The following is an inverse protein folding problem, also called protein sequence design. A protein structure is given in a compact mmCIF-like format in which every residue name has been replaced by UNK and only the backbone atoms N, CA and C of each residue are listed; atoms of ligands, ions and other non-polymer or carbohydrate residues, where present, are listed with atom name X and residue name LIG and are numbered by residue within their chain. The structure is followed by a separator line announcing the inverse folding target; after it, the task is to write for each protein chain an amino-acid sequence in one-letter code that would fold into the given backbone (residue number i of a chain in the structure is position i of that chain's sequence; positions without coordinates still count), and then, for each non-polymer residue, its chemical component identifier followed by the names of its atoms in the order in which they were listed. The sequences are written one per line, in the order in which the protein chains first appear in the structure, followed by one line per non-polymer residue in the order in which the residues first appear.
data_IF_864888713027
#
_entry.id   IF_864888713027
#
_cell.length_a   1.000
_cell.length_b   1.000
_cell.length_c   1.000
_cell.angle_alpha   90.00
_cell.angle_beta   90.00
_cell.angle_gamma   90.00
#
_symmetry.space_group_name_H-M   'P 1'
#
loop_
_entity.id
_entity.type
_entity.pdbx_description
1 polymer ?
#
# COMPACT_ATOMS: atom_id res chain seq x y z
N UNK A 1 21.81 -20.24 -1.24
CA UNK A 1 21.42 -19.02 -1.43
C UNK A 1 22.56 -18.01 -2.27
N UNK A 2 22.45 -17.30 -3.31
CA UNK A 2 23.60 -16.55 -4.11
C UNK A 2 23.99 -15.55 -3.41
N UNK A 3 24.91 -14.94 -3.29
CA UNK A 3 26.07 -13.74 -2.51
C UNK A 3 24.93 -12.68 -3.19
N UNK A 4 24.40 -12.36 -3.92
CA UNK A 4 23.61 -11.05 -4.14
C UNK A 4 22.24 -11.21 -2.99
N UNK A 5 21.77 -12.19 -2.86
CA UNK A 5 20.61 -12.15 -1.99
C UNK A 5 21.19 -11.68 -0.64
N UNK A 6 22.47 -11.99 0.02
CA UNK A 6 23.01 -12.02 1.55
C UNK A 6 23.64 -10.92 1.08
N UNK A 7 23.73 -10.01 0.15
CA UNK A 7 24.31 -8.76 0.23
C UNK A 7 23.03 -7.43 -0.07
N UNK A 8 21.74 -8.06 -0.21
CA UNK A 8 21.07 -7.01 -0.40
C UNK A 8 20.33 -7.16 1.18
N UNK A 9 20.36 -7.95 1.60
CA UNK A 9 19.39 -8.42 2.85
C UNK A 9 20.58 -7.28 3.75
N UNK A 10 21.46 -7.54 4.14
CA UNK A 10 22.40 -6.91 4.76
C UNK A 10 22.32 -5.05 4.56
N UNK A 11 22.26 -4.43 3.35
CA UNK A 11 22.22 -3.67 2.49
C UNK A 11 20.56 -2.77 3.12
N UNK A 12 19.86 -3.48 2.96
CA UNK A 12 18.40 -3.20 3.41
C UNK A 12 17.90 -3.27 5.24
N UNK A 13 18.59 -4.05 6.05
CA UNK A 13 18.68 -3.37 7.25
C UNK A 13 19.58 -2.56 7.34
N UNK A 14 21.02 -2.23 7.02
CA UNK A 14 21.45 -1.22 7.46
C UNK A 14 20.81 0.03 7.27
N UNK A 15 20.31 0.16 6.52
CA UNK A 15 19.62 1.24 5.24
C UNK A 15 18.28 1.49 6.67
N UNK A 16 17.60 0.61 7.02
CA UNK A 16 16.38 0.61 8.22
C UNK A 16 17.06 1.23 9.41
N UNK A 17 18.03 0.65 9.51
CA UNK A 17 18.63 1.00 11.20
C UNK A 17 19.01 2.02 11.39
N UNK A 18 19.58 2.64 10.04
CA UNK A 18 20.07 4.38 10.09
C UNK A 18 18.79 5.25 9.85
N UNK A 19 17.67 4.80 9.72
CA UNK A 19 16.14 5.42 9.68
C UNK A 19 16.10 5.83 8.28
N UNK A 20 16.57 5.30 7.46
CA UNK A 20 16.51 5.94 5.81
C UNK A 20 17.69 6.70 5.29
N UNK A 21 18.99 6.99 6.02
CA UNK A 21 19.61 8.40 5.64
C UNK A 21 20.26 8.16 4.00
N UNK A 22 19.83 9.59 3.73
CA UNK A 22 20.27 10.13 2.30
C UNK A 22 21.78 9.67 1.65
N UNK A 23 22.62 9.52 2.71
CA UNK A 23 24.30 8.91 2.77
C UNK A 23 24.21 7.21 1.78
N UNK A 24 23.19 6.47 2.00
CA UNK A 24 23.22 5.26 1.85
C UNK A 24 22.77 4.97 0.20
N UNK A 25 22.60 6.64 -0.49
CA UNK A 25 21.51 6.28 -2.07
C UNK A 25 23.12 6.15 -2.76
N UNK A 26 24.40 6.12 -2.63
CA UNK A 26 25.18 5.64 -3.39
C UNK A 26 25.62 4.38 -3.33
N UNK A 27 25.70 3.64 -1.97
CA UNK A 27 25.47 2.37 -1.99
C UNK A 27 24.58 1.52 -2.08
N UNK A 28 23.34 1.79 -2.58
CA UNK A 28 22.02 1.19 -2.85
C UNK A 28 22.36 1.58 -4.71
N UNK A 29 22.61 2.34 -5.47
CA UNK A 29 23.25 2.43 -6.57
C UNK A 29 23.80 1.69 -7.20
N UNK A 30 25.13 1.89 -6.20
CA UNK A 30 26.03 0.57 -6.16
C UNK A 30 25.42 -0.83 -6.75
N UNK A 31 24.91 -0.96 -5.55
CA UNK A 31 24.27 -2.85 -5.59
C UNK A 31 23.57 -2.54 -6.54
N UNK A 32 22.43 -1.62 -6.76
CA UNK A 32 21.60 -2.23 -8.09
C UNK A 32 21.89 -2.38 -9.42
N UNK A 33 23.22 -1.50 -9.68
CA UNK A 33 24.46 -1.52 -11.14
C UNK A 33 24.97 -2.77 -11.11
N UNK A 34 25.55 -3.36 -9.60
CA UNK A 34 25.93 -4.91 -9.49
C UNK A 34 24.88 -5.55 -9.92
N UNK A 35 23.82 -5.55 -10.10
CA UNK A 35 22.64 -6.15 -10.10
C UNK A 35 22.10 -6.53 -11.92
N UNK A 36 22.48 -5.62 -12.78
CA UNK A 36 22.11 -4.95 -13.95
C UNK A 36 22.91 -6.03 -14.55
N UNK A 37 21.82 -6.64 -15.58
CA UNK A 37 22.24 -7.60 -17.01
C UNK A 37 22.03 -9.08 -15.89
N UNK A 38 21.97 -9.26 -14.91
CA UNK A 38 21.66 -10.59 -14.02
C UNK A 38 20.30 -11.11 -13.82
N UNK A 39 19.20 -11.86 -14.93
CA UNK A 39 18.34 -11.92 -14.44
C UNK A 39 17.87 -12.78 -13.04
N UNK A 40 18.73 -13.63 -12.86
CA UNK A 40 18.40 -13.71 -11.55
C UNK A 40 19.03 -12.95 -10.39
N UNK A 41 19.02 -11.65 -10.59
CA UNK A 41 19.09 -11.17 -9.64
C UNK A 41 17.82 -9.66 -9.67
N UNK A 42 17.24 -10.26 -10.93
CA UNK A 42 16.22 -8.57 -11.09
C UNK A 42 15.29 -8.32 -9.89
N UNK A 43 15.15 -9.43 -9.01
CA UNK A 43 14.18 -9.25 -7.61
C UNK A 43 14.68 -8.38 -6.63
N UNK A 44 16.26 -9.10 -6.63
CA UNK A 44 16.96 -7.84 -5.39
C UNK A 44 17.32 -6.29 -5.98
N UNK A 45 17.15 -6.26 -7.48
CA UNK A 45 17.22 -5.08 -8.38
C UNK A 45 16.14 -3.95 -7.93
N UNK A 46 14.75 -5.11 -7.85
CA UNK A 46 13.46 -4.39 -7.45
C UNK A 46 13.33 -4.00 -6.46
N UNK A 47 13.83 -4.91 -5.51
CA UNK A 47 13.53 -4.40 -4.31
C UNK A 47 14.93 -3.19 -3.58
N UNK A 48 15.94 -3.65 -3.85
CA UNK A 48 16.89 -2.03 -4.05
C UNK A 48 16.29 -0.82 -4.18
N UNK A 49 15.50 -0.60 -5.47
CA UNK A 49 15.23 0.46 -6.09
C UNK A 49 14.28 0.72 -5.07
N UNK A 50 13.30 -0.24 -5.06
CA UNK A 50 12.36 0.09 -4.02
C UNK A 50 12.68 0.95 -2.20
N UNK A 51 14.00 0.04 -2.17
CA UNK A 51 14.52 0.98 -0.95
C UNK A 51 14.88 2.26 -0.92
N UNK A 52 15.65 2.44 -2.50
CA UNK A 52 16.06 4.09 -2.87
C UNK A 52 15.08 4.73 -2.80
N UNK A 53 13.67 4.80 -3.32
CA UNK A 53 12.65 5.22 -3.31
C UNK A 53 11.83 5.90 -1.81
N UNK A 54 12.25 4.60 -0.85
CA UNK A 54 11.90 5.03 0.44
C UNK A 54 12.56 6.06 1.12
N UNK A 55 14.10 6.23 0.57
CA UNK A 55 15.29 6.80 1.05
C UNK A 55 15.07 8.17 0.42
N UNK A 56 14.87 8.56 -0.83
CA UNK A 56 14.03 9.69 -1.22
C UNK A 56 13.16 10.56 -0.16
N UNK A 57 11.78 9.63 -0.25
CA UNK A 57 10.44 9.75 0.26
C UNK A 57 11.26 10.25 1.61
N UNK A 58 11.58 9.67 2.62
CA UNK A 58 12.19 10.29 3.88
C UNK A 58 13.11 11.27 3.98
N UNK A 59 13.57 11.53 2.98
CA UNK A 59 14.50 13.18 2.76
C UNK A 59 13.71 14.24 2.09
N UNK A 60 12.47 14.09 1.96
CA UNK A 60 11.57 15.10 1.22
C UNK A 60 11.77 15.05 -0.44
N UNK A 61 12.68 14.41 -1.16
CA UNK A 61 13.05 14.12 -2.25
C UNK A 61 11.93 13.41 -3.28
N UNK A 62 10.87 13.83 -2.82
CA UNK A 62 9.63 13.44 -3.86
C UNK A 62 9.20 13.08 -5.10
N UNK A 63 10.24 13.99 -6.04
CA UNK A 63 10.25 13.45 -7.19
C UNK A 63 11.17 13.02 -7.76
N UNK A 64 12.37 12.65 -7.32
CA UNK A 64 13.39 11.00 -7.40
C UNK A 64 12.52 9.76 -7.40
N UNK A 65 11.96 10.26 -5.61
CA UNK A 65 11.07 9.03 -5.57
C UNK A 65 10.04 8.71 -6.41
N UNK A 66 9.29 9.37 -7.14
CA UNK A 66 8.21 9.44 -8.29
C UNK A 66 9.14 8.91 -9.27
N UNK A 67 10.24 9.31 -9.96
CA UNK A 67 10.86 8.75 -11.18
C UNK A 67 11.72 7.46 -10.74
N UNK A 68 12.13 7.25 -10.01
CA UNK A 68 12.30 5.22 -9.75
C UNK A 68 10.99 4.87 -9.69
N UNK A 69 10.02 5.36 -9.10
CA UNK A 69 8.67 4.69 -9.59
C UNK A 69 7.97 4.30 -10.84
N UNK A 70 8.07 5.35 -11.81
CA UNK A 70 7.78 5.09 -13.09
C UNK A 70 8.81 3.83 -13.64
N UNK A 71 10.20 4.04 -13.11
CA UNK A 71 10.96 3.70 -13.86
C UNK A 71 10.27 2.05 -13.69
N UNK A 72 10.70 1.73 -12.35
CA UNK A 72 9.87 0.06 -11.86
C UNK A 72 8.74 -0.16 -12.67
N UNK A 73 7.72 0.60 -12.86
CA UNK A 73 6.15 0.50 -12.99
C UNK A 73 6.67 0.50 -14.54
N UNK A 74 7.29 0.94 -15.27
CA UNK A 74 7.34 1.03 -17.01
C UNK A 74 7.47 -1.03 -17.13
N UNK A 75 8.61 -1.59 -16.04
CA UNK A 75 9.28 -2.27 -16.52
C UNK A 75 8.72 -4.00 -16.05
N UNK A 76 7.47 -3.52 -15.21
CA UNK A 76 6.62 -4.19 -14.10
C UNK A 76 5.90 -5.02 -15.72
N UNK A 77 5.71 -6.86 -15.11
CA UNK A 77 5.04 -7.35 -15.74
C UNK A 77 3.51 -7.28 -14.75
N UNK A 78 2.13 -8.31 -15.17
CA UNK A 78 1.24 -7.80 -14.64
C UNK A 78 1.15 -8.91 -13.23
N UNK A 79 1.91 -9.83 -13.18
CA UNK A 79 2.58 -10.30 -11.75
C UNK A 79 3.27 -9.28 -10.93
N UNK A 80 4.50 -8.89 -11.74
CA UNK A 80 5.60 -8.10 -10.91
C UNK A 80 4.31 -6.58 -10.08
N UNK A 81 3.54 -6.24 -11.29
CA UNK A 81 2.50 -5.39 -10.64
C UNK A 81 1.60 -5.94 -9.13
N UNK A 82 1.19 -6.87 -9.35
CA UNK A 82 0.41 -7.18 -8.08
C UNK A 82 1.53 -7.70 -6.68
N UNK A 83 2.95 -8.20 -7.33
CA UNK A 83 3.98 -8.65 -6.42
C UNK A 83 4.27 -7.12 -5.64
N UNK A 84 4.76 -6.28 -6.62
CA UNK A 84 4.89 -4.91 -5.88
C UNK A 84 4.07 -4.12 -6.07
N UNK A 85 3.23 -4.19 -5.19
CA UNK A 85 1.73 -3.12 -5.16
C UNK A 85 2.05 -2.28 -4.46
N UNK A 86 2.79 -1.91 -3.91
CA UNK A 86 3.27 -0.90 -2.99
C UNK A 86 4.23 0.43 -3.51
N UNK A 87 4.64 0.01 -4.89
CA UNK A 87 5.33 0.69 -6.08
C UNK A 87 4.36 1.62 -6.62
N UNK A 88 2.91 0.67 -7.04
CA UNK A 88 2.26 1.90 -7.62
C UNK A 88 1.52 2.82 -6.16
N UNK A 89 0.82 2.08 -4.91
CA UNK A 89 0.51 2.85 -4.20
C UNK A 89 1.62 4.20 -4.02
N UNK A 90 2.56 4.24 -4.05
CA UNK A 90 3.44 4.98 -3.42
C UNK A 90 3.32 6.25 -4.95
N UNK A 91 4.03 6.08 -5.71
CA UNK A 91 3.70 6.50 -7.44
C UNK A 91 2.22 7.23 -7.32
N UNK A 92 1.03 6.96 -6.59
CA UNK A 92 0.04 7.89 -6.80
C UNK A 92 -0.30 8.88 -5.90
N UNK A 93 0.49 8.72 -4.49
CA UNK A 93 0.34 9.48 -3.78
C UNK A 93 1.34 10.69 -4.37
N UNK A 94 2.43 10.30 -4.81
CA UNK A 94 3.55 11.14 -5.10
C UNK A 94 3.33 12.18 -6.13
N UNK A 95 2.53 11.79 -7.47
CA UNK A 95 2.07 12.24 -8.25
C UNK A 95 0.97 13.09 -7.95
N UNK A 96 0.34 12.97 -7.18
CA UNK A 96 -1.08 13.88 -6.45
C UNK A 96 -0.25 15.06 -6.04
N UNK A 97 1.16 14.34 -4.68
CA UNK A 97 1.65 15.47 -3.77
C UNK A 97 2.27 16.60 -5.10
N UNK A 98 3.05 16.35 -6.24
CA UNK A 98 3.66 16.85 -7.28
C UNK A 98 2.96 17.47 -8.54
N UNK A 99 1.44 17.05 -8.58
CA UNK A 99 0.35 17.46 -9.76
C UNK A 99 0.94 16.74 -11.25
N UNK A 100 1.66 16.01 -11.24
CA UNK A 100 2.26 14.94 -12.20
C UNK A 100 1.18 13.40 -12.11
N UNK A 101 -0.26 13.71 -12.35
CA UNK A 101 -1.24 12.77 -12.21
C UNK A 101 -0.98 11.68 -13.68
N UNK A 102 -1.07 12.49 -14.62
CA UNK A 102 -1.08 12.24 -15.90
C UNK A 102 0.05 10.68 -15.96
N UNK A 103 1.41 11.05 -15.94
CA UNK A 103 2.25 9.83 -15.75
C UNK A 103 1.84 8.56 -15.27
N UNK A 104 1.66 8.60 -14.20
CA UNK A 104 0.90 7.44 -13.07
C UNK A 104 -0.30 6.68 -13.54
N UNK A 105 -1.50 7.75 -14.75
CA UNK A 105 -3.10 6.79 -15.02
C UNK A 105 -2.14 5.72 -15.71
N UNK A 106 -1.49 5.41 -16.78
CA UNK A 106 -1.84 4.15 -17.76
C UNK A 106 -1.35 3.11 -16.42
N UNK A 107 -0.33 3.16 -16.01
CA UNK A 107 -0.05 2.07 -14.68
C UNK A 107 -1.02 1.42 -13.46
N UNK A 108 -1.56 3.24 -13.00
CA UNK A 108 -3.06 3.00 -12.13
C UNK A 108 -4.36 2.07 -12.75
N UNK A 109 -4.21 2.85 -14.03
CA UNK A 109 -5.21 1.39 -15.37
C UNK A 109 -4.73 0.28 -15.21
N UNK A 110 -3.99 0.10 -15.49
CA UNK A 110 -3.36 -1.48 -16.05
C UNK A 110 -3.28 -2.25 -14.59
N UNK A 111 -2.91 -1.39 -13.26
CA UNK A 111 -3.47 -2.62 -11.99
C UNK A 111 -4.17 -2.28 -11.38
N UNK A 112 -5.31 -1.70 -12.09
CA UNK A 112 -6.89 -2.02 -11.72
C UNK A 112 -7.30 -3.04 -12.17
N UNK A 113 -6.98 -3.38 -13.49
CA UNK A 113 -7.77 -4.53 -14.10
C UNK A 113 -7.17 -5.45 -14.59
N UNK A 114 -6.06 -5.65 -13.53
CA UNK A 114 -5.07 -6.74 -13.78
C UNK A 114 -5.81 -7.69 -12.50
N UNK A 115 -6.31 -8.77 -13.01
CA UNK A 115 -7.07 -9.76 -11.88
C UNK A 115 -6.24 -10.99 -11.37
N UNK A 116 -4.89 -10.53 -11.46
CA UNK A 116 -3.83 -11.25 -10.60
C UNK A 116 -3.86 -10.00 -9.05
N UNK A 117 -3.81 -8.81 -9.25
CA UNK A 117 -4.06 -7.86 -8.20
C UNK A 117 -4.99 -8.29 -6.98
N UNK A 118 -4.87 -8.34 -6.25
CA UNK A 118 -4.91 -9.19 -4.52
C UNK A 118 -5.41 -8.17 -3.32
N UNK A 119 -4.38 -6.99 -3.26
CA UNK A 119 -4.12 -6.41 -2.11
C UNK A 119 -5.07 -5.69 -1.97
N UNK A 120 -6.32 -5.81 -1.51
CA UNK A 120 -7.51 -5.14 -1.16
C UNK A 120 -7.55 -3.21 -0.96
N UNK A 121 -6.17 -3.23 -0.43
CA UNK A 121 -5.99 -2.16 0.22
C UNK A 121 -5.41 -0.46 -0.63
N UNK A 122 -4.26 -1.74 -1.45
CA UNK A 122 -3.54 -1.03 -2.85
C UNK A 122 -4.81 -0.63 -4.14
N UNK A 123 -5.71 -1.65 -4.06
CA UNK A 123 -6.91 -1.72 -5.03
C UNK A 123 -7.58 -0.40 -4.69
N UNK A 124 -8.17 -0.08 -3.56
CA UNK A 124 -9.10 1.11 -3.19
C UNK A 124 -7.93 2.03 -3.18
N UNK A 125 -6.90 2.17 -2.61
CA UNK A 125 -6.14 3.64 -2.95
C UNK A 125 -6.17 4.03 -4.65
N UNK A 126 -5.81 3.03 -5.27
CA UNK A 126 -5.41 3.28 -6.73
C UNK A 126 -6.92 3.64 -7.39
N UNK A 127 -8.09 2.99 -6.62
CA UNK A 127 -9.39 3.52 -7.26
C UNK A 127 -9.94 4.64 -7.49
N UNK A 128 -9.74 4.54 -5.58
CA UNK A 128 -10.46 5.92 -5.04
C UNK A 128 -9.72 7.11 -5.72
N UNK A 129 -8.11 7.06 -5.97
CA UNK A 129 -7.30 7.98 -6.77
C UNK A 129 -7.33 8.23 -7.98
N UNK A 130 -8.16 6.91 -8.83
CA UNK A 130 -8.34 7.06 -10.50
C UNK A 130 -9.51 7.95 -10.13
N UNK A 131 -10.62 7.59 -9.75
CA UNK A 131 -12.17 8.26 -9.91
C UNK A 131 -11.70 9.64 -9.36
N UNK A 132 -11.12 10.18 -8.75
CA UNK A 132 -10.91 11.68 -8.17
C UNK A 132 -10.26 12.70 -9.38
N UNK A 133 -9.56 11.88 -9.85
CA UNK A 133 -8.47 13.06 -11.10
C UNK A 133 -9.23 12.42 -12.03
N UNK A 134 -9.88 11.31 -12.72
CA UNK A 134 -10.44 11.01 -13.67
C UNK A 134 -11.93 10.64 -13.78
N UNK A 135 -13.10 11.14 -13.45
CA UNK A 135 -14.10 10.82 -13.18
C UNK A 135 -14.85 10.28 -14.11
N UNK A 136 -14.84 10.99 -15.20
CA UNK A 136 -15.22 10.82 -16.99
C UNK A 136 -15.11 9.85 -17.49
N UNK A 137 -13.71 9.42 -16.94
CA UNK A 137 -13.16 7.98 -17.84
C UNK A 137 -14.12 7.21 -18.30
N UNK A 138 -13.95 6.85 -19.71
CA UNK A 138 -14.81 5.73 -20.27
C UNK A 138 -14.63 4.44 -19.06
N UNK A 139 -13.38 3.99 -18.54
CA UNK A 139 -12.95 2.74 -18.28
C UNK A 139 -13.74 2.80 -16.61
N UNK A 140 -14.20 3.31 -16.28
CA UNK A 140 -15.12 3.31 -15.39
C UNK A 140 -16.29 2.50 -15.03
N UNK A 141 -16.89 2.20 -16.26
CA UNK A 141 -18.41 1.90 -16.53
C UNK A 141 -18.33 0.48 -16.16
N UNK A 142 -17.58 -0.39 -16.28
CA UNK A 142 -17.69 -1.67 -16.53
C UNK A 142 -16.37 -2.44 -15.48
N UNK A 143 -15.19 -1.97 -15.82
CA UNK A 143 -14.20 -2.92 -15.02
C UNK A 143 -13.95 -2.25 -13.85
N UNK A 144 -14.17 -1.60 -13.30
CA UNK A 144 -13.84 -0.84 -12.13
C UNK A 144 -15.14 -1.29 -11.40
N UNK A 145 -16.14 -1.74 -11.85
CA UNK A 145 -17.23 -2.28 -11.02
C UNK A 145 -17.06 -3.38 -10.41
N UNK A 146 -16.07 -4.02 -11.10
CA UNK A 146 -15.89 -5.72 -10.68
C UNK A 146 -14.83 -5.30 -9.05
N UNK A 147 -14.16 -4.68 -9.55
CA UNK A 147 -12.96 -4.05 -8.92
C UNK A 147 -13.25 -3.59 -7.79
N UNK A 148 -14.16 -2.58 -7.64
CA UNK A 148 -15.25 -2.23 -6.46
C UNK A 148 -15.97 -3.33 -5.75
N UNK A 149 -16.72 -4.07 -6.22
CA UNK A 149 -17.38 -5.20 -5.62
C UNK A 149 -16.37 -6.28 -5.14
N UNK A 150 -15.14 -6.41 -5.29
CA UNK A 150 -14.24 -7.47 -4.95
C UNK A 150 -13.56 -6.90 -3.76
N UNK A 151 -13.58 -5.44 -3.68
CA UNK A 151 -13.09 -4.40 -2.75
C UNK A 151 -14.08 -4.62 -1.31
N UNK A 152 -15.44 -4.39 -1.98
CA UNK A 152 -16.49 -3.90 -0.84
C UNK A 152 -17.14 -5.13 -0.40
N UNK A 153 -16.54 -6.36 -0.92
CA UNK A 153 -17.28 -7.80 -0.20
C UNK A 153 -16.01 -8.26 0.63
N UNK A 154 -14.53 -7.93 0.50
CA UNK A 154 -13.54 -8.34 1.44
C UNK A 154 -13.65 -7.10 2.68
N UNK A 155 -13.88 -6.06 2.81
CA UNK A 155 -14.24 -5.12 3.88
C UNK A 155 -15.55 -5.42 4.30
N UNK A 156 -16.13 -6.23 3.66
CA UNK A 156 -18.20 -6.47 4.30
C UNK A 156 -18.78 -5.03 4.14
N UNK A 157 -18.44 -4.18 3.37
CA UNK A 157 -19.32 -2.96 2.57
C UNK A 157 -20.36 -3.93 1.89
N UNK A 158 -21.27 -2.57 2.38
CA UNK A 158 -22.58 -3.26 1.68
C UNK A 158 -23.24 -1.47 0.92
N UNK A 159 -22.89 -1.62 -0.61
CA UNK A 159 -22.79 -0.35 -1.72
C UNK A 159 -24.68 -0.76 -1.71
N UNK A 160 -24.74 1.00 -1.69
CA UNK A 160 -25.93 1.41 -2.20
C UNK A 160 -25.96 1.01 -3.94
N UNK A 161 -26.73 -0.01 -4.44
CA UNK A 161 -26.83 -0.32 -5.78
C UNK A 161 -27.34 1.10 -6.47
N UNK A 162 -28.12 1.92 -5.97
CA UNK A 162 -28.71 3.16 -6.92
C UNK A 162 -27.98 4.21 -7.08
N UNK A 163 -26.52 4.51 -6.26
CA UNK A 163 -25.73 5.15 -6.27
C UNK A 163 -24.80 4.95 -7.87
N UNK A 164 -24.29 6.23 -8.43
CA UNK A 164 -22.96 5.88 -8.76
C UNK A 164 -22.26 5.22 -8.26
N UNK A 165 -21.04 4.95 -9.61
CA UNK A 165 -20.08 3.90 -8.59
C UNK A 165 -19.12 5.02 -8.19
N UNK A 166 -18.75 6.53 -8.75
CA UNK A 166 -18.02 7.77 -8.11
C UNK A 166 -18.85 7.65 -6.39
N UNK A 167 -19.98 7.86 -6.47
CA UNK A 167 -20.49 7.98 -4.61
C UNK A 167 -20.00 6.91 -4.39
N UNK A 168 -20.44 5.76 -4.72
CA UNK A 168 -20.18 4.02 -3.90
C UNK A 168 -18.56 3.95 -3.53
N UNK A 169 -17.59 4.80 -4.58
CA UNK A 169 -16.00 5.05 -3.91
C UNK A 169 -15.90 5.64 -2.75
N UNK A 170 -16.81 6.63 -3.27
CA UNK A 170 -16.68 8.17 -2.25
C UNK A 170 -17.13 7.80 -0.75
N UNK A 171 -18.07 6.93 -0.79
CA UNK A 171 -18.67 6.76 0.64
C UNK A 171 -17.63 5.60 1.52
N UNK A 172 -17.14 4.26 0.11
CA UNK A 172 -16.11 3.22 1.01
C UNK A 172 -15.03 4.47 1.19
N UNK A 173 -14.29 5.45 0.61
CA UNK A 173 -13.51 6.05 0.85
C UNK A 173 -13.35 6.80 2.46
N UNK A 174 -14.39 7.52 2.79
CA UNK A 174 -14.95 7.93 3.87
C UNK A 174 -14.61 7.32 5.20
N UNK A 175 -16.00 6.19 4.75
CA UNK A 175 -16.06 5.05 5.87
C UNK A 175 -14.76 4.00 6.03
N UNK A 176 -13.19 3.79 4.88
CA UNK A 176 -12.29 3.40 5.43
C UNK A 176 -11.58 4.12 6.09
N UNK A 177 -11.63 5.64 6.00
CA UNK A 177 -10.96 6.50 6.69
C UNK A 177 -10.99 7.03 8.20
N UNK A 178 -12.41 6.46 7.78
CA UNK A 178 -13.61 6.25 9.87
C UNK A 178 -12.96 5.15 10.49
N UNK A 179 -12.77 3.99 9.78
CA UNK A 179 -12.39 2.85 10.33
C UNK A 179 -10.55 2.53 10.58
N UNK A 180 -10.08 3.55 9.54
CA UNK A 180 -8.61 3.06 10.13
C UNK A 180 -7.89 4.13 11.45
N UNK A 181 -9.26 5.56 11.36
CA UNK A 181 -8.77 6.23 12.42
C UNK A 181 -9.25 5.33 13.41
N UNK A 182 -10.16 4.52 13.96
CA UNK A 182 -10.98 3.89 15.25
C UNK A 182 -9.66 2.61 15.08
N UNK A 183 -9.41 2.05 14.43
CA UNK A 183 -8.37 0.94 14.43
C UNK A 183 -7.69 1.95 15.45
N UNK A 184 -6.80 3.18 15.02
CA UNK A 184 -5.16 3.49 15.30
C UNK A 184 -5.65 3.77 16.58
N UNK A 185 -7.09 4.56 17.22
CA UNK A 185 -7.06 4.74 18.21
C UNK A 185 -6.98 3.51 19.47
N UNK A 186 -8.21 2.39 18.81
CA UNK A 186 -8.07 1.16 19.75
C UNK A 186 -6.63 0.72 19.82
N UNK A 187 -6.19 0.80 18.62
CA UNK A 187 -4.41 0.10 19.05
C UNK A 187 -3.90 0.76 20.34
N UNK A 188 -4.02 1.57 19.95
CA UNK A 188 -3.08 3.18 21.01
C UNK A 188 -3.57 2.54 22.72
N UNK A 189 -4.60 2.81 22.50
CA UNK A 189 -5.72 2.37 23.91
C UNK A 189 -5.25 0.74 24.71
N UNK A 190 -5.35 -0.03 23.59
CA UNK A 190 -5.34 -1.39 24.07
C UNK A 190 -3.73 -2.17 24.43
N UNK A 191 -2.65 -1.28 23.85
CA UNK A 191 -1.89 -1.89 24.27
C UNK A 191 -0.94 -0.93 25.46
N UNK A 192 -1.64 0.27 25.75
CA UNK A 192 -1.30 1.21 27.15
C UNK A 192 -2.39 0.33 28.43
N UNK A 193 -3.22 -0.41 28.07
CA UNK A 193 -4.24 -0.86 29.15
C UNK A 193 -4.12 -2.29 29.90
N UNK A 194 -3.83 -2.04 31.05
CA UNK A 194 -4.06 -2.98 32.00
C UNK A 194 -4.90 -4.38 31.93
N UNK A 195 -4.78 -5.48 31.69
CA UNK A 195 -5.37 -6.74 31.03
C UNK A 195 -6.81 -6.76 31.46
N UNK A 196 -6.75 -6.26 32.75
CA UNK A 196 -8.43 -6.04 33.74
C UNK A 196 -9.12 -5.23 32.87
N UNK A 197 -9.19 -4.48 32.43
CA UNK A 197 -9.98 -3.31 31.12
C UNK A 197 -9.63 -3.74 29.61
N UNK A 198 -8.82 -5.02 29.05
CA UNK A 198 -8.94 -4.82 27.75
C UNK A 198 -10.58 -5.07 27.05
N UNK A 199 -11.05 -6.59 27.85
CA UNK A 199 -12.53 -6.84 27.24
C UNK A 199 -13.17 -5.34 27.05
N UNK A 200 -13.57 -4.47 27.86
CA UNK A 200 -14.00 -3.05 27.46
C UNK A 200 -13.38 -2.27 26.68
N UNK A 201 -12.11 -2.61 26.35
CA UNK A 201 -11.69 -1.32 24.94
C UNK A 201 -12.20 -2.23 23.92
N UNK A 202 -11.90 -3.48 24.10
CA UNK A 202 -12.45 -4.43 22.72
C UNK A 202 -13.78 -4.01 22.33
N UNK A 203 -14.75 -4.47 23.46
CA UNK A 203 -16.04 -4.08 23.19
C UNK A 203 -16.45 -2.33 22.88
N UNK A 204 -15.57 -1.28 23.13
CA UNK A 204 -15.57 -0.24 23.27
C UNK A 204 -15.57 0.04 21.43
N UNK A 205 -14.45 -0.33 21.05
CA UNK A 205 -14.17 -0.11 19.41
C UNK A 205 -14.78 -1.01 18.66
N UNK A 206 -15.57 -2.76 18.93
CA UNK A 206 -16.57 -3.06 18.33
C UNK A 206 -18.10 -2.42 17.98
N UNK A 207 -18.03 -1.61 19.05
CA UNK A 207 -19.60 -0.75 19.31
C UNK A 207 -19.54 0.50 18.13
N UNK A 208 -18.53 0.53 17.61
CA UNK A 208 -18.08 1.94 16.56
C UNK A 208 -18.82 1.16 15.07
N UNK A 209 -19.21 0.04 15.20
CA UNK A 209 -19.67 -1.01 13.75
C UNK A 209 -18.72 -0.66 12.98
N UNK A 210 -16.87 -1.63 13.18
CA UNK A 210 -16.21 -1.33 12.31
C UNK A 210 -16.81 -2.74 10.86
N UNK A 211 -16.18 -2.22 9.85
CA UNK A 211 -16.02 -2.90 8.81
C UNK A 211 -15.18 -4.10 9.42
N UNK A 212 -15.93 -5.38 8.60
CA UNK A 212 -15.69 -6.66 9.01
C UNK A 212 -13.92 -6.89 8.58
N UNK A 213 -12.70 -6.52 7.69
CA UNK A 213 -11.47 -6.44 7.85
C UNK A 213 -11.04 -6.03 9.11
N UNK A 214 -11.46 -4.31 9.62
CA UNK A 214 -10.98 -3.96 10.80
C UNK A 214 -11.30 -4.89 11.79
N UNK A 215 -12.76 -5.50 11.75
CA UNK A 215 -12.83 -5.94 12.87
C UNK A 215 -11.88 -7.67 13.00
N UNK A 216 -11.53 -7.67 12.24
CA UNK A 216 -10.58 -8.84 11.92
C UNK A 216 -8.67 -8.36 12.51
N UNK A 217 -8.26 -7.51 11.90
CA UNK A 217 -7.58 -6.60 12.49
C UNK A 217 -7.13 -6.24 14.27
N UNK A 218 -8.16 -5.96 14.43
CA UNK A 218 -8.54 -5.85 16.22
C UNK A 218 -8.28 -6.99 16.85
N UNK A 219 -8.90 -8.08 16.52
CA UNK A 219 -8.64 -9.60 16.63
C UNK A 219 -7.61 -10.29 16.98
N UNK A 220 -6.48 -9.95 15.62
CA UNK A 220 -5.37 -10.28 15.19
C UNK A 220 -4.46 -9.75 16.50
N UNK A 221 -4.92 -8.31 16.35
CA UNK A 221 -4.17 -7.72 17.60
C UNK A 221 -4.03 -7.93 19.40
N UNK A 222 -5.11 -8.61 19.24
CA UNK A 222 -5.56 -8.95 21.07
C UNK A 222 -4.98 -10.56 20.70
N UNK A 223 -4.47 -11.12 20.02
CA UNK A 223 -3.98 -12.53 19.94
C UNK A 223 -2.18 -11.73 19.99
N UNK A 224 -1.78 -11.32 19.16
CA UNK A 224 -0.44 -10.69 19.17
C UNK A 224 0.21 -9.93 20.40
N UNK A 225 -0.72 -9.77 21.19
CA UNK A 225 -0.24 -9.10 22.65
C UNK A 225 -0.27 -10.35 23.84
N UNK A 226 -1.38 -10.87 23.21
CA UNK A 226 -1.48 -12.36 24.35
C UNK A 226 -0.89 -13.14 24.18
N UNK A 227 0.01 -13.59 23.41
CA UNK A 227 1.41 -14.60 23.08
C UNK A 227 2.61 -13.80 23.73
N UNK A 228 2.61 -12.62 23.97
CA UNK A 228 3.70 -11.87 24.08
C UNK A 228 3.97 -11.87 25.65
N UNK A 229 2.83 -11.91 26.43
CA UNK A 229 2.70 -11.79 27.58
C UNK A 229 2.54 -13.82 28.19
N UNK A 230 2.55 -14.22 27.63
CA UNK A 230 2.77 -15.82 27.82
C UNK A 230 4.84 -15.99 28.11
#
# INVERSE_FOLDING_TARGET
MSAGAVGGLALCHKVIISKLDIKYVDEIQTFCSACEGHAELDSSRIEAKNLLSLVYVSNGLSEKSLEVGLELLSQFSDEMLSKYNSTISGAVTRSTDLGRMDEVRPFALRYLINKKAKDWNTLLKVLIWYIRYYPDAPEISSEFKEVFSGISSTMGHLPDSSASLTDQVSALSEENARNDKNLNQFSKIYFETATENEERVLADYLSTNPLFVYKKFAFDMVKMKNRVSE
#
